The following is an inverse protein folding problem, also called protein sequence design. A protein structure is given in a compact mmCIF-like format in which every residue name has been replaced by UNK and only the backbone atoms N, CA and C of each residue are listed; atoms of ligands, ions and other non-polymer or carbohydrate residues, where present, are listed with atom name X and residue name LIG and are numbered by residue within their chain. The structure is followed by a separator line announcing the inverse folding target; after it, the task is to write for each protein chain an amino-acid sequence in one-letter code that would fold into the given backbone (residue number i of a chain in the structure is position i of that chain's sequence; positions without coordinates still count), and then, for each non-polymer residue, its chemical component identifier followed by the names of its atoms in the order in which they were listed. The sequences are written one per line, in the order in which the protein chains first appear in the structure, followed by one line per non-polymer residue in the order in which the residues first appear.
data_IF_265403864537
#
_entry.id   IF_265403864537
#
_cell.length_a   1.000
_cell.length_b   1.000
_cell.length_c   1.000
_cell.angle_alpha   90.00
_cell.angle_beta   90.00
_cell.angle_gamma   90.00
#
_symmetry.space_group_name_H-M   'P 1'
#
loop_
_entity.id
_entity.type
_entity.pdbx_description
1 polymer ?
#
# COMPACT_ATOMS: atom_id res chain seq x y z
N UNK A 1 -40.06 -9.78 -22.97
CA UNK A 1 -38.80 -10.17 -22.89
C UNK A 1 -38.12 -9.27 -21.78
N UNK A 2 -38.42 -8.33 -21.44
CA UNK A 2 -37.99 -7.44 -20.16
C UNK A 2 -38.56 -7.56 -19.13
N UNK A 3 -39.57 -8.08 -19.12
CA UNK A 3 -40.40 -8.54 -17.74
C UNK A 3 -39.22 -9.87 -17.06
N UNK A 4 -38.86 -10.88 -18.02
CA UNK A 4 -38.50 -12.29 -17.80
C UNK A 4 -36.75 -11.02 -17.53
N UNK A 5 -36.32 -10.35 -17.87
CA UNK A 5 -34.98 -10.17 -17.15
C UNK A 5 -34.62 -9.84 -15.98
N UNK A 6 -35.51 -8.72 -15.65
CA UNK A 6 -35.37 -8.19 -14.62
C UNK A 6 -35.86 -9.09 -13.63
N UNK A 7 -36.56 -10.22 -13.13
CA UNK A 7 -36.79 -10.92 -12.22
C UNK A 7 -35.57 -12.33 -12.21
N UNK A 8 -35.04 -12.31 -13.08
CA UNK A 8 -34.02 -13.05 -13.40
C UNK A 8 -32.49 -12.49 -12.93
N UNK A 9 -32.33 -11.19 -13.29
CA UNK A 9 -31.40 -10.65 -12.67
C UNK A 9 -31.70 -10.28 -10.76
N UNK A 10 -32.67 -10.18 -10.76
CA UNK A 10 -32.66 -10.16 -9.07
C UNK A 10 -32.65 -11.35 -8.49
N UNK A 11 -32.92 -12.62 -8.99
CA UNK A 11 -33.27 -14.00 -8.62
C UNK A 11 -31.16 -14.28 -7.87
N UNK A 12 -30.74 -13.88 -9.10
CA UNK A 12 -28.94 -13.86 -9.16
C UNK A 12 -28.50 -12.63 -8.79
N UNK A 13 -29.02 -11.86 -8.13
CA UNK A 13 -28.56 -11.05 -7.22
C UNK A 13 -28.29 -11.35 -5.75
N UNK A 14 -29.30 -12.42 -5.59
CA UNK A 14 -29.68 -12.83 -4.49
C UNK A 14 -28.08 -14.44 -4.25
N UNK A 15 -27.99 -14.39 -5.03
CA UNK A 15 -27.42 -16.25 -5.21
C UNK A 15 -25.58 -15.98 -4.51
N UNK A 16 -25.72 -16.22 -3.05
CA UNK A 16 -24.37 -16.18 -2.22
C UNK A 16 -23.22 -17.35 -3.34
N UNK A 17 -23.29 -17.99 -4.00
CA UNK A 17 -22.39 -18.82 -4.87
C UNK A 17 -21.41 -18.37 -5.73
N UNK A 18 -21.38 -17.13 -6.35
CA UNK A 18 -20.21 -15.93 -6.20
C UNK A 18 -20.43 -14.80 -6.41
N UNK A 19 -19.46 -13.82 -5.49
CA UNK A 19 -19.81 -12.48 -5.50
C UNK A 19 -19.44 -12.09 -6.48
N UNK A 20 -19.01 -12.20 -7.75
CA UNK A 20 -19.20 -11.86 -8.89
C UNK A 20 -19.96 -12.08 -9.73
N UNK A 21 -20.63 -12.82 -9.79
CA UNK A 21 -22.02 -13.08 -10.25
C UNK A 21 -23.08 -12.24 -9.54
N UNK A 22 -22.99 -11.96 -8.41
CA UNK A 22 -24.06 -10.96 -7.68
C UNK A 22 -23.57 -9.20 -8.36
N UNK A 23 -22.22 -9.01 -8.24
CA UNK A 23 -22.13 -7.56 -8.86
C UNK A 23 -22.35 -7.19 -9.89
N UNK A 24 -22.51 -8.23 -11.32
CA UNK A 24 -22.76 -7.99 -12.19
C UNK A 24 -23.97 -8.32 -12.31
N UNK A 25 -25.16 -8.73 -11.94
CA UNK A 25 -26.52 -8.87 -12.34
C UNK A 25 -27.16 -7.71 -11.32
N UNK A 26 -26.70 -7.27 -9.76
CA UNK A 26 -26.70 -5.61 -9.50
C UNK A 26 -26.20 -4.69 -10.19
N UNK A 27 -25.35 -4.67 -11.24
CA UNK A 27 -25.14 -3.65 -12.08
C UNK A 27 -25.84 -3.54 -13.30
N UNK A 28 -26.55 -4.77 -13.81
CA UNK A 28 -27.34 -4.67 -14.56
C UNK A 28 -28.40 -4.30 -14.29
N UNK A 29 -29.23 -4.60 -13.01
CA UNK A 29 -30.25 -4.14 -12.58
C UNK A 29 -30.41 -2.41 -12.08
N UNK A 30 -29.49 -1.83 -12.11
CA UNK A 30 -28.78 -0.64 -11.99
C UNK A 30 -29.17 -0.03 -13.23
N UNK A 31 -28.65 -0.79 -14.59
CA UNK A 31 -28.64 0.25 -15.98
C UNK A 31 -29.95 -0.43 -16.15
N UNK A 32 -31.05 -1.86 -16.37
CA UNK A 32 -32.00 -1.34 -16.59
C UNK A 32 -33.01 -0.34 -15.77
N UNK A 33 -32.56 0.12 -14.37
CA UNK A 33 -33.68 0.98 -14.00
C UNK A 33 -33.47 2.03 -14.37
N UNK A 34 -32.24 2.74 -14.60
CA UNK A 34 -31.54 3.91 -15.24
C UNK A 34 -32.39 4.17 -16.73
N UNK A 35 -32.33 3.14 -17.39
CA UNK A 35 -33.09 2.93 -18.94
C UNK A 35 -34.17 3.05 -18.99
N UNK A 36 -35.22 2.42 -18.27
CA UNK A 36 -36.57 1.95 -18.06
C UNK A 36 -37.45 3.73 -17.40
N UNK A 37 -36.09 4.16 -17.00
CA UNK A 37 -37.50 5.71 -16.67
C UNK A 37 -38.64 5.02 -15.91
N UNK A 38 -39.91 6.09 -16.42
CA UNK A 38 -41.57 5.73 -15.53
C UNK A 38 -41.71 4.47 -15.48
N UNK A 39 -41.21 3.79 -16.01
CA UNK A 39 -41.93 2.25 -16.63
C UNK A 39 -41.09 1.38 -15.95
N UNK A 40 -40.43 1.43 -14.90
CA UNK A 40 -39.87 0.82 -14.33
C UNK A 40 -40.38 1.03 -12.93
N UNK A 41 -41.61 1.33 -12.45
CA UNK A 41 -42.03 1.75 -11.19
C UNK A 41 -42.98 0.36 -10.92
N UNK A 42 -43.75 -0.68 -11.51
CA UNK A 42 -43.52 -2.09 -11.13
C UNK A 42 -43.05 -2.87 -10.47
N UNK A 43 -41.47 -2.20 -10.70
CA UNK A 43 -40.55 -3.12 -10.32
C UNK A 43 -39.20 -2.66 -8.85
N UNK A 44 -40.01 -1.56 -8.13
CA UNK A 44 -39.48 -0.53 -7.11
C UNK A 44 -39.34 -1.62 -6.28
N UNK A 45 -40.90 -1.56 -5.20
CA UNK A 45 -41.10 -2.64 -4.45
C UNK A 45 -40.19 -4.09 -4.34
N UNK A 46 -40.20 -4.60 -5.62
CA UNK A 46 -39.50 -5.89 -5.50
C UNK A 46 -38.31 -5.55 -5.26
N UNK A 47 -37.78 -4.90 -5.67
CA UNK A 47 -35.92 -4.55 -6.19
C UNK A 47 -35.30 -3.96 -4.50
N UNK A 48 -36.20 -3.36 -4.15
CA UNK A 48 -35.98 -3.51 -3.07
C UNK A 48 -35.87 -4.26 -1.64
N UNK A 49 -36.90 -4.94 -1.78
CA UNK A 49 -36.62 -6.46 -0.82
C UNK A 49 -35.05 -6.58 -0.98
N UNK A 50 -35.10 -7.02 -2.49
CA UNK A 50 -33.75 -7.83 -3.01
C UNK A 50 -32.53 -6.74 -2.40
N UNK A 51 -32.64 -5.27 -2.34
CA UNK A 51 -31.60 -4.89 -1.80
C UNK A 51 -31.33 -4.42 -0.20
N UNK A 52 -32.53 -4.84 0.49
CA UNK A 52 -32.38 -5.07 1.97
C UNK A 52 -31.95 -6.14 2.13
N UNK A 53 -32.53 -7.49 1.57
CA UNK A 53 -31.78 -8.59 2.09
C UNK A 53 -30.17 -8.76 1.73
N UNK A 54 -30.02 -8.37 0.22
CA UNK A 54 -28.45 -8.23 0.36
C UNK A 54 -27.57 -7.20 1.36
N UNK A 55 -28.57 -6.17 1.64
CA UNK A 55 -27.57 -5.33 2.83
C UNK A 55 -27.45 -5.93 3.90
N UNK A 56 -28.77 -6.58 4.46
CA UNK A 56 -28.42 -7.40 6.22
C UNK A 56 -27.88 -8.97 5.59
N UNK A 57 -27.29 -9.57 4.97
CA UNK A 57 -27.18 -10.33 4.37
C UNK A 57 -25.86 -10.64 3.79
N UNK A 58 -25.47 -9.91 3.14
CA UNK A 58 -23.77 -9.73 2.96
C UNK A 58 -22.68 -9.35 3.37
N UNK A 59 -21.44 -9.94 3.56
CA UNK A 59 -20.71 -9.60 4.51
C UNK A 59 -19.86 -8.10 4.32
N UNK A 60 -19.41 -7.88 4.78
CA UNK A 60 -18.75 -6.28 4.62
C UNK A 60 -17.45 -6.50 4.28
N UNK A 61 -16.53 -7.26 4.23
CA UNK A 61 -15.59 -7.76 3.24
C UNK A 61 -16.01 -7.20 1.34
N UNK A 62 -17.23 -7.19 1.20
CA UNK A 62 -17.54 -7.42 -0.13
C UNK A 62 -17.62 -5.76 -0.84
N UNK A 63 -17.46 -5.13 -0.88
CA UNK A 63 -17.24 -3.69 -0.93
C UNK A 63 -17.73 -2.90 -2.57
N UNK A 64 -17.55 -4.15 -3.46
CA UNK A 64 -17.92 -4.07 -4.27
C UNK A 64 -19.57 -4.22 -5.15
N UNK A 65 -20.24 -5.02 -4.21
CA UNK A 65 -21.24 -5.27 -4.36
C UNK A 65 -22.27 -4.09 -3.57
N UNK A 66 -21.81 -3.24 -2.52
CA UNK A 66 -21.92 -2.40 -1.80
C UNK A 66 -22.32 -1.15 -2.51
N UNK A 67 -21.18 -0.65 -3.59
CA UNK A 67 -21.28 0.32 -4.79
C UNK A 67 -22.44 -0.11 -5.08
N UNK A 68 -22.83 -1.59 -6.04
CA UNK A 68 -23.84 -1.51 -7.12
C UNK A 68 -24.97 -1.44 -6.61
N UNK A 69 -25.12 -2.29 -5.19
CA UNK A 69 -26.50 -1.29 -3.91
C UNK A 69 -26.62 0.10 -4.29
N UNK A 70 -25.48 0.63 -4.25
CA UNK A 70 -25.16 2.39 -3.54
C UNK A 70 -25.94 2.72 -5.54
N UNK A 71 -25.55 2.15 -6.27
CA UNK A 71 -26.21 3.06 -8.06
C UNK A 71 -27.48 2.86 -8.08
N UNK A 72 -28.47 1.21 -7.81
CA UNK A 72 -29.53 0.78 -7.80
C UNK A 72 -30.69 1.29 -7.46
N UNK A 73 -30.01 2.05 -5.97
CA UNK A 73 -31.12 2.95 -5.05
C UNK A 73 -31.25 4.78 -5.79
N UNK A 74 -29.83 4.67 -6.20
CA UNK A 74 -29.67 6.30 -6.65
C UNK A 74 -31.18 6.13 -8.42
N UNK A 75 -30.71 5.18 -8.72
CA UNK A 75 -31.58 5.03 -10.26
C UNK A 75 -32.91 4.96 -9.61
N UNK A 76 -33.15 4.62 -8.40
CA UNK A 76 -34.79 4.12 -7.85
C UNK A 76 -35.23 5.34 -7.59
N UNK A 77 -34.22 6.01 -6.88
CA UNK A 77 -34.59 7.61 -6.56
C UNK A 77 -34.91 8.65 -7.54
N UNK A 78 -34.68 8.79 -8.81
CA UNK A 78 -34.40 9.19 -9.91
C UNK A 78 -35.70 8.81 -10.15
N UNK A 79 -36.09 7.97 -10.61
CA UNK A 79 -37.42 7.15 -10.87
C UNK A 79 -38.71 7.97 -10.19
N UNK A 80 -38.47 7.64 -8.92
CA UNK A 80 -39.25 8.20 -7.87
C UNK A 80 -39.43 9.61 -7.53
N UNK A 81 -38.34 10.40 -8.36
CA UNK A 81 -38.72 12.17 -8.14
C UNK A 81 -39.53 12.00 -9.22
N UNK A 82 -39.79 11.61 -9.71
CA UNK A 82 -40.55 11.76 -11.40
C UNK A 82 -42.07 11.64 -11.16
N UNK A 83 -42.50 12.65 -9.78
CA UNK A 83 -43.81 13.01 -10.02
C UNK A 83 -45.42 11.90 -9.11
N UNK A 84 -45.97 12.56 -8.51
CA UNK A 84 -46.53 12.53 -7.63
C UNK A 84 -46.84 11.57 -6.41
N UNK A 85 -47.54 12.33 -5.55
CA UNK A 85 -47.79 12.12 -4.04
C UNK A 85 -49.08 11.30 -4.08
N UNK A 86 -48.68 9.86 -3.06
CA UNK A 86 -49.61 8.74 -2.65
C UNK A 86 -49.07 8.53 -1.31
N UNK A 87 -50.04 8.11 -0.66
CA UNK A 87 -49.47 7.66 1.19
C UNK A 87 -48.98 6.26 1.43
N UNK A 88 -48.54 5.62 0.27
CA UNK A 88 -47.91 4.64 -0.02
C UNK A 88 -46.36 3.94 -0.05
N UNK A 89 -46.10 5.51 -0.60
CA UNK A 89 -44.61 6.05 -0.78
C UNK A 89 -43.99 6.55 0.68
N UNK A 90 -44.69 6.83 1.24
CA UNK A 90 -44.22 7.49 2.76
C UNK A 90 -43.32 6.64 3.21
N UNK A 91 -43.57 5.03 3.67
CA UNK A 91 -43.22 4.34 3.92
C UNK A 91 -41.81 3.58 2.93
N UNK A 92 -41.53 3.57 2.27
CA UNK A 92 -40.76 3.19 0.90
C UNK A 92 -39.82 4.75 1.06
N UNK A 93 -40.18 5.81 1.25
CA UNK A 93 -39.63 6.76 1.61
C UNK A 93 -38.59 6.89 2.82
N UNK A 94 -39.25 6.52 3.83
CA UNK A 94 -38.50 5.82 5.34
C UNK A 94 -37.78 4.86 5.25
N UNK A 95 -38.23 3.82 4.42
CA UNK A 95 -37.24 2.70 4.28
C UNK A 95 -35.96 3.45 3.67
N UNK A 96 -35.91 3.83 2.52
CA UNK A 96 -35.26 4.51 1.30
C UNK A 96 -33.84 5.70 2.76
N UNK A 97 -34.77 6.14 3.65
CA UNK A 97 -34.03 7.32 4.09
C UNK A 97 -33.37 6.52 5.53
N UNK A 98 -33.61 5.36 6.13
CA UNK A 98 -33.18 4.78 6.80
C UNK A 98 -31.92 3.86 6.12
N UNK A 99 -32.19 3.70 5.08
CA UNK A 99 -30.83 2.96 3.86
C UNK A 99 -29.86 3.93 3.73
N UNK A 100 -30.47 5.17 3.32
CA UNK A 100 -29.47 6.07 3.14
C UNK A 100 -28.43 6.73 4.32
N UNK A 101 -29.28 6.62 5.78
CA UNK A 101 -28.85 7.21 6.52
C UNK A 101 -27.85 6.05 7.17
N UNK A 102 -28.21 4.57 6.64
CA UNK A 102 -26.94 3.24 6.79
C UNK A 102 -26.13 3.35 6.01
N UNK A 103 -26.28 3.91 4.23
CA UNK A 103 -25.28 4.36 3.46
C UNK A 103 -24.60 5.54 4.05
N UNK A 104 -24.72 6.55 4.73
CA UNK A 104 -24.43 7.65 4.96
C UNK A 104 -23.36 7.36 6.21
N UNK A 105 -24.02 6.45 7.16
CA UNK A 105 -23.44 5.72 8.03
C UNK A 105 -22.01 4.79 7.89
N UNK A 106 -22.71 3.63 6.99
CA UNK A 106 -21.12 3.09 6.16
C UNK A 106 -20.29 3.44 5.37
N UNK A 107 -21.09 4.63 4.57
CA UNK A 107 -19.87 5.70 4.15
C UNK A 107 -18.81 6.52 4.55
N UNK A 108 -19.52 7.34 5.82
CA UNK A 108 -18.90 7.84 6.94
C UNK A 108 -17.82 7.06 7.59
N UNK A 109 -18.21 5.42 7.65
CA UNK A 109 -17.35 5.05 8.40
C UNK A 109 -16.52 4.47 7.69
N UNK A 110 -16.57 4.03 6.35
CA UNK A 110 -15.50 3.47 5.27
C UNK A 110 -14.57 5.01 5.13
N UNK A 111 -14.99 6.07 4.76
CA UNK A 111 -14.49 7.43 4.81
C UNK A 111 -13.57 7.68 6.02
N UNK A 112 -13.57 7.21 7.30
CA UNK A 112 -13.17 7.68 8.41
C UNK A 112 -12.10 6.30 8.30
N UNK A 113 -12.19 4.95 7.80
CA UNK A 113 -11.52 4.15 8.01
C UNK A 113 -10.13 4.00 6.77
N UNK A 114 -10.96 4.31 6.00
CA UNK A 114 -9.63 4.91 4.66
C UNK A 114 -9.07 6.37 5.11
N UNK A 115 -9.26 7.04 5.92
CA UNK A 115 -8.76 8.08 5.93
C UNK A 115 -7.59 7.85 7.12
N UNK A 116 -8.01 7.08 8.47
CA UNK A 116 -7.24 6.41 8.96
C UNK A 116 -5.97 5.40 8.64
N UNK A 117 -6.44 4.79 7.91
CA UNK A 117 -5.27 3.84 6.69
C UNK A 117 -4.61 4.74 5.96
N UNK A 118 -4.92 5.77 5.17
CA UNK A 118 -3.97 6.74 4.64
C UNK A 118 -2.93 7.38 5.72
N UNK A 119 -3.47 7.93 6.55
CA UNK A 119 -2.63 8.44 8.16
C UNK A 119 -1.91 7.78 8.47
N UNK A 120 -1.75 6.12 8.83
CA UNK A 120 -1.68 5.40 9.50
C UNK A 120 -0.32 4.75 8.47
N UNK A 121 -0.49 4.57 7.06
CA UNK A 121 0.82 4.52 5.99
C UNK A 121 1.92 5.47 6.05
N UNK A 122 1.01 6.90 6.05
CA UNK A 122 1.79 7.79 5.62
C UNK A 122 3.00 8.24 7.19
N UNK A 123 2.63 7.85 8.09
CA UNK A 123 3.46 7.73 9.32
C UNK A 123 4.31 6.71 9.35
N UNK A 124 3.78 5.41 8.80
CA UNK A 124 4.84 4.14 8.86
C UNK A 124 5.80 4.69 8.13
N UNK A 125 5.78 5.60 7.01
CA UNK A 125 6.85 5.87 5.64
C UNK A 125 7.63 6.63 6.24
N UNK A 126 6.98 7.94 7.24
CA UNK A 126 7.86 8.75 7.40
C UNK A 126 8.61 8.18 9.31
N UNK A 127 8.13 7.32 10.01
CA UNK A 127 8.93 6.50 10.76
C UNK A 127 10.10 5.74 10.25
N UNK A 128 9.85 4.91 9.18
CA UNK A 128 10.74 4.81 8.35
C UNK A 128 11.98 5.38 8.19
N UNK A 129 11.40 6.60 7.52
CA UNK A 129 12.84 7.49 6.90
C UNK A 129 13.71 7.98 8.30
N UNK A 130 13.28 8.70 9.09
CA UNK A 130 13.42 9.02 10.39
C UNK A 130 14.12 8.25 11.13
N UNK A 131 13.90 6.72 11.17
CA UNK A 131 14.81 6.02 11.75
C UNK A 131 16.13 5.82 11.46
N UNK A 132 16.02 5.29 9.85
CA UNK A 132 17.00 5.07 8.69
C UNK A 132 17.83 6.19 8.75
N UNK A 133 17.44 7.55 8.97
CA UNK A 133 18.67 8.93 8.58
C UNK A 133 19.13 8.76 10.09
N UNK A 134 18.27 8.56 11.09
CA UNK A 134 19.34 8.70 12.02
C UNK A 134 20.24 7.85 12.59
N UNK A 135 19.85 6.51 12.13
CA UNK A 135 21.11 5.51 11.94
C UNK A 135 22.29 5.68 10.82
N UNK A 136 21.85 6.29 10.05
CA UNK A 136 22.85 6.08 8.88
C UNK A 136 23.29 7.47 9.47
N UNK A 137 23.06 8.53 9.73
CA UNK A 137 23.94 9.50 9.97
C UNK A 137 25.16 9.10 11.51
N UNK A 138 24.73 8.24 12.43
CA UNK A 138 25.51 7.57 13.78
C UNK A 138 26.53 7.13 12.97
N UNK A 139 25.89 6.02 12.00
CA UNK A 139 27.50 5.35 11.20
C UNK A 139 28.13 6.31 10.27
N UNK A 140 28.00 7.28 9.53
CA UNK A 140 28.46 8.18 9.05
C UNK A 140 29.38 9.52 10.12
N UNK A 141 28.88 9.73 10.91
CA UNK A 141 29.55 10.19 12.28
C UNK A 141 31.18 9.51 12.50
N UNK A 142 30.62 8.29 12.84
CA UNK A 142 31.52 6.68 13.06
C UNK A 142 32.75 6.55 11.97
N UNK A 143 32.48 6.86 10.93
CA UNK A 143 33.32 6.69 9.69
C UNK A 143 33.78 8.15 9.68
N UNK A 144 33.91 8.96 9.72
CA UNK A 144 34.39 10.22 9.94
C UNK A 144 35.69 10.48 11.00
N UNK A 145 34.84 10.16 12.14
CA UNK A 145 36.08 9.84 13.33
C UNK A 145 37.12 9.29 12.94
N UNK A 146 36.72 7.87 12.86
CA UNK A 146 37.98 7.15 11.87
C UNK A 146 38.74 7.17 10.77
N UNK A 147 38.21 8.14 9.73
CA UNK A 147 38.84 8.48 9.03
C UNK A 147 39.64 9.62 9.26
N UNK A 148 39.80 10.15 10.29
CA UNK A 148 40.11 11.26 10.63
C UNK A 148 41.48 10.89 11.77
N UNK A 149 41.26 10.30 12.38
CA UNK A 149 42.13 9.58 13.66
C UNK A 149 43.11 8.75 12.69
N UNK A 150 42.89 7.83 11.42
CA UNK A 150 43.87 7.29 10.44
C UNK A 150 44.38 8.25 9.47
N UNK A 151 44.02 9.23 9.11
CA UNK A 151 44.60 10.24 8.07
C UNK A 151 45.80 11.24 8.94
N UNK A 152 45.29 11.74 10.31
CA UNK A 152 46.32 12.58 10.66
C UNK A 152 46.92 12.25 11.89
N UNK A 153 46.79 10.82 12.57
CA UNK A 153 47.61 10.53 13.42
C UNK A 153 47.81 9.09 13.74
N UNK A 154 48.66 8.58 12.32
CA UNK A 154 49.39 7.25 12.56
C UNK A 154 50.27 6.63 13.08
N UNK A 155 51.08 7.43 14.21
CA UNK A 155 51.78 7.34 15.15
C UNK A 155 51.35 7.31 16.18
N UNK A 156 50.44 8.17 16.79
CA UNK A 156 49.31 7.47 17.92
C UNK A 156 48.86 6.09 18.01
N UNK A 157 49.08 5.76 19.30
CA UNK A 157 48.62 4.20 19.05
C UNK A 157 47.16 4.34 19.12
N UNK A 158 46.51 4.40 18.52
CA UNK A 158 45.06 4.04 17.87
C UNK A 158 44.42 2.52 18.58
N UNK A 159 43.89 2.91 19.44
CA UNK A 159 43.39 1.32 20.34
C UNK A 159 41.92 1.20 19.21
N UNK A 160 42.19 0.19 18.16
CA UNK A 160 41.83 -0.57 17.02
C UNK A 160 40.54 -1.26 17.83
N UNK A 161 40.82 -2.02 19.22
CA UNK A 161 39.45 -2.72 20.05
C UNK A 161 38.34 -1.47 20.36
N UNK A 162 39.00 -1.12 20.32
CA UNK A 162 37.74 0.37 20.58
C UNK A 162 36.92 0.69 19.72
N UNK A 163 37.89 1.00 18.23
CA UNK A 163 36.78 1.22 16.97
C UNK A 163 36.20 0.65 16.83
N UNK A 164 36.46 -1.32 16.82
CA UNK A 164 35.79 -2.37 16.22
C UNK A 164 34.99 -2.44 17.52
N UNK A 165 34.96 -2.23 18.93
CA UNK A 165 33.63 -2.48 19.49
C UNK A 165 32.49 -1.60 19.50
N UNK A 166 32.85 -0.20 18.38
CA UNK A 166 31.91 0.39 18.23
C UNK A 166 31.45 0.51 17.35
N UNK A 167 32.36 -0.37 15.77
CA UNK A 167 31.20 -0.76 15.06
C UNK A 167 30.57 -2.13 15.02
N UNK A 168 30.99 -2.60 16.25
CA UNK A 168 30.04 -4.08 16.86
C UNK A 168 28.68 -3.66 17.46
N UNK A 169 29.04 -2.74 18.15
CA UNK A 169 27.51 -2.18 18.75
C UNK A 169 26.69 -1.42 17.88
N UNK A 170 27.78 -0.32 16.60
CA UNK A 170 26.39 0.21 16.13
C UNK A 170 25.75 -1.01 14.80
N UNK A 171 26.21 -2.24 14.64
CA UNK A 171 25.78 -3.44 13.92
C UNK A 171 24.54 -4.26 14.72
N UNK A 172 25.08 -4.37 15.99
CA UNK A 172 23.83 -4.69 16.96
C UNK A 172 22.24 -3.86 16.93
N UNK A 173 23.37 -2.37 17.06
CA UNK A 173 21.43 -1.31 16.78
C UNK A 173 20.81 -1.78 15.65
N UNK A 174 21.79 -1.71 14.71
CA UNK A 174 21.14 -1.06 13.31
C UNK A 174 19.94 -2.94 13.31
N UNK A 175 20.78 -4.24 13.65
CA UNK A 175 20.27 -5.34 13.88
C UNK A 175 18.75 -5.10 14.83
N UNK A 176 18.51 -4.68 15.79
CA UNK A 176 17.86 -4.50 16.89
C UNK A 176 16.42 -3.76 16.25
N UNK A 177 16.85 -2.38 15.59
CA UNK A 177 15.98 -1.71 14.78
C UNK A 177 15.72 -2.83 13.54
N UNK A 178 16.03 -3.16 12.87
CA UNK A 178 15.62 -4.14 11.67
C UNK A 178 14.51 -5.49 12.34
N UNK A 179 14.68 -5.67 13.36
CA UNK A 179 13.56 -6.59 14.19
C UNK A 179 12.61 -6.05 14.30
N UNK A 180 12.11 -4.64 14.89
CA UNK A 180 10.98 -3.71 14.68
C UNK A 180 10.91 -3.36 13.86
N UNK A 181 11.10 -2.85 12.72
CA UNK A 181 10.90 -2.13 11.85
C UNK A 181 10.61 -3.01 10.55
N UNK A 182 11.17 -4.15 10.52
CA UNK A 182 11.28 -4.88 9.26
C UNK A 182 10.00 -5.36 8.38
N UNK A 183 8.49 -5.26 9.21
CA UNK A 183 7.43 -5.67 9.15
C UNK A 183 6.63 -4.11 8.58
N UNK A 184 6.80 -3.23 8.94
CA UNK A 184 7.00 -2.05 8.73
C UNK A 184 7.01 -1.64 7.43
N UNK A 185 8.34 -1.77 6.92
CA UNK A 185 9.10 -1.75 5.65
C UNK A 185 8.53 -2.88 4.25
N UNK A 186 8.04 -3.65 4.63
CA UNK A 186 7.50 -5.01 3.88
C UNK A 186 5.71 -4.07 3.39
N UNK A 187 5.22 -3.97 4.57
CA UNK A 187 3.87 -3.14 4.55
C UNK A 187 3.54 -1.61 3.80
N UNK A 188 5.26 -0.78 3.58
CA UNK A 188 5.46 0.22 3.78
C UNK A 188 5.60 0.00 2.10
N UNK A 189 6.52 -0.93 1.56
CA UNK A 189 6.65 -1.11 0.35
C UNK A 189 5.55 -1.78 -0.28
N UNK A 190 4.87 -2.63 0.02
CA UNK A 190 3.74 -3.26 -0.09
C UNK A 190 2.84 -2.24 -1.02
N UNK A 191 2.12 -1.06 0.00
CA UNK A 191 1.37 0.02 0.14
C UNK A 191 1.76 1.02 -0.79
N UNK A 192 3.22 1.51 -0.94
CA UNK A 192 3.56 2.00 -1.80
C UNK A 192 3.64 2.01 -3.56
N UNK A 193 3.83 0.24 -3.93
CA UNK A 193 3.83 -0.34 -4.68
C UNK A 193 1.98 -0.23 -5.17
N UNK A 194 1.41 -0.33 -4.23
CA UNK A 194 -0.02 -0.87 -4.74
C UNK A 194 -0.77 0.69 -4.86
N UNK A 195 -0.47 2.15 -4.09
CA UNK A 195 -1.00 3.26 -4.98
C UNK A 195 -0.29 3.87 -5.89
N UNK A 196 1.19 3.68 -6.33
CA UNK A 196 1.58 3.79 -7.32
C UNK A 196 0.65 2.83 -8.84
N UNK A 197 0.23 2.01 -9.02
CA UNK A 197 0.07 1.75 -9.72
C UNK A 197 -1.59 2.11 -9.84
N UNK A 198 -2.25 1.94 -8.83
CA UNK A 198 -3.60 3.02 -9.01
C UNK A 198 -3.62 4.14 -9.25
N UNK A 199 -3.15 4.94 -9.32
CA UNK A 199 -3.17 6.69 -9.23
C UNK A 199 -2.47 6.28 -10.67
N UNK A 200 -1.53 5.53 -11.13
CA UNK A 200 -1.08 5.30 -12.35
C UNK A 200 -2.29 4.80 -14.00
N UNK A 201 -3.22 4.01 -13.27
CA UNK A 201 -4.17 3.59 -13.71
C UNK A 201 -5.38 4.20 -13.66
N UNK A 202 -5.29 5.24 -12.54
CA UNK A 202 -6.48 6.27 -12.82
C UNK A 202 -6.21 8.16 -13.58
N UNK A 203 -4.48 8.23 -13.39
CA UNK A 203 -4.15 8.88 -14.38
C UNK A 203 -4.63 8.71 -15.70
N UNK A 204 -4.20 7.66 -16.38
CA UNK A 204 -4.55 7.05 -18.01
C UNK A 204 -6.06 7.33 -18.00
N UNK A 205 -6.34 7.02 -17.40
CA UNK A 205 -8.57 7.23 -17.45
C UNK A 205 -8.67 8.64 -17.39
N UNK A 206 -8.20 9.38 -16.66
CA UNK A 206 -8.50 10.48 -16.35
C UNK A 206 -8.12 11.96 -17.19
N UNK A 207 -7.43 11.36 -18.56
CA UNK A 207 -6.71 12.11 -19.71
C UNK A 207 -7.82 12.12 -20.62
N UNK A 208 -8.92 11.69 -20.42
CA UNK A 208 -10.28 12.21 -21.06
C UNK A 208 -11.20 13.01 -20.53
N UNK A 209 -11.39 13.26 -19.22
CA UNK A 209 -11.61 14.05 -18.50
C UNK A 209 -11.39 15.65 -17.77
N UNK A 210 -12.28 16.37 -17.19
CA UNK A 210 -12.19 17.60 -16.97
C UNK A 210 -10.52 17.94 -16.45
N UNK A 211 -9.98 18.92 -17.09
CA UNK A 211 -8.72 19.48 -16.77
C UNK A 211 -7.74 19.28 -15.50
N UNK A 212 -8.60 19.47 -14.19
CA UNK A 212 -8.42 19.98 -13.40
C UNK A 212 -8.34 18.41 -12.58
N UNK A 213 -9.14 17.66 -12.59
CA UNK A 213 -9.38 16.24 -12.17
C UNK A 213 -8.20 15.37 -12.66
N UNK A 214 -7.47 15.77 -13.96
CA UNK A 214 -6.57 15.11 -14.32
C UNK A 214 -5.15 15.43 -13.76
N UNK A 215 -5.10 16.61 -13.67
CA UNK A 215 -3.98 17.38 -13.02
C UNK A 215 -3.73 16.73 -11.26
N UNK A 216 -4.83 16.46 -10.46
CA UNK A 216 -4.84 16.06 -9.14
C UNK A 216 -4.22 14.64 -9.42
N UNK A 217 -4.78 14.06 -9.85
CA UNK A 217 -4.07 12.58 -10.17
C UNK A 217 -2.49 12.10 -10.71
N UNK A 218 -2.10 13.27 -11.78
CA UNK A 218 -0.69 12.94 -11.82
C UNK A 218 -0.19 13.83 -10.81
N UNK A 219 -0.88 14.96 -9.94
CA UNK A 219 0.38 15.17 -8.84
C UNK A 219 0.70 14.18 -7.86
N UNK A 220 -1.04 13.49 -7.59
CA UNK A 220 -0.84 12.23 -6.24
C UNK A 220 0.07 11.66 -6.49
N UNK A 221 0.08 10.99 -8.21
CA UNK A 221 1.12 10.07 -8.62
C UNK A 221 2.79 10.35 -8.49
N UNK A 222 2.91 11.21 -8.56
CA UNK A 222 4.39 11.77 -8.39
C UNK A 222 4.89 12.13 -7.21
N UNK A 223 4.16 12.69 -6.03
CA UNK A 223 4.27 12.92 -4.94
C UNK A 223 4.06 11.09 -4.04
N UNK A 224 3.50 10.08 -4.57
CA UNK A 224 3.92 8.60 -4.11
C UNK A 224 5.10 8.69 -4.66
N UNK A 225 5.65 8.15 -6.02
CA UNK A 225 6.81 8.14 -6.38
C UNK A 225 8.14 9.09 -5.37
N UNK A 226 8.00 10.17 -5.08
CA UNK A 226 8.86 10.84 -4.47
C UNK A 226 8.92 10.29 -3.38
N UNK A 227 8.12 10.35 -2.39
CA UNK A 227 7.89 9.49 -1.42
C UNK A 227 8.22 8.44 -0.79
N UNK A 228 7.99 7.22 -1.81
CA UNK A 228 8.62 6.25 -2.13
C UNK A 228 10.31 5.88 -1.77
N UNK A 229 10.75 6.53 -3.42
CA UNK A 229 12.05 6.34 -3.35
C UNK A 229 12.64 7.55 -1.89
N UNK A 230 11.86 7.56 -1.84
CA UNK A 230 12.98 8.62 0.01
C UNK A 230 12.77 7.68 1.19
N UNK A 231 11.82 6.78 1.35
CA UNK A 231 11.91 5.73 2.00
C UNK A 231 12.73 4.84 1.70
N UNK A 232 12.94 4.55 0.28
CA UNK A 232 13.80 3.34 -0.68
C UNK A 232 15.33 4.21 0.22
N UNK A 233 15.46 5.05 -0.30
CA UNK A 233 16.91 5.85 -0.48
C UNK A 233 17.21 5.87 1.16
N UNK A 234 16.80 6.39 1.89
CA UNK A 234 17.05 6.81 3.33
C UNK A 234 17.40 4.96 4.00
N UNK A 235 16.44 4.32 3.66
CA UNK A 235 16.98 2.99 4.12
C UNK A 235 17.98 1.87 3.57
N UNK A 236 18.77 2.13 2.11
CA UNK A 236 19.47 2.29 1.13
C UNK A 236 20.73 2.67 1.90
N UNK A 237 20.56 3.98 2.44
CA UNK A 237 22.09 4.88 2.98
C UNK A 237 22.44 3.85 4.25
N UNK A 238 21.58 2.85 5.04
CA UNK A 238 22.68 2.10 6.03
C UNK A 238 23.24 1.62 5.40
N UNK A 239 23.10 0.71 4.41
CA UNK A 239 23.87 -0.39 3.72
C UNK A 239 24.85 0.34 3.21
N UNK A 240 24.83 1.40 2.13
CA UNK A 240 26.25 2.31 1.77
C UNK A 240 27.17 2.72 3.15
N UNK A 241 26.53 3.39 4.32
CA UNK A 241 27.43 4.19 5.06
C UNK A 241 28.02 2.74 6.19
N UNK A 242 27.99 1.62 5.94
CA UNK A 242 28.50 0.53 6.54
C UNK A 242 29.54 -0.11 5.50
N UNK A 243 28.93 0.00 4.26
CA UNK A 243 29.95 -0.59 3.20
C UNK A 243 31.27 0.65 2.96
N UNK A 244 31.11 1.07 3.65
CA UNK A 244 31.86 2.37 3.14
C UNK A 244 32.82 2.58 4.71
N UNK A 245 32.48 1.71 5.38
CA UNK A 245 33.68 1.26 6.54
C UNK A 245 34.41 0.59 5.93
N UNK A 246 34.41 -0.29 5.32
CA UNK A 246 34.94 -1.40 4.52
C UNK A 246 35.91 -0.77 3.41
N UNK A 247 35.60 0.67 3.06
CA UNK A 247 36.21 1.32 2.18
C UNK A 247 37.47 2.07 2.90
N UNK A 248 37.22 2.64 3.84
CA UNK A 248 38.35 3.18 4.90
C UNK A 248 39.55 2.31 4.96
N UNK A 249 38.96 0.86 5.54
CA UNK A 249 39.92 0.31 6.49
C UNK A 249 40.56 -0.19 4.94
N UNK A 250 41.00 -0.67 3.81
CA UNK A 250 40.79 -1.22 2.67
C UNK A 250 42.29 -0.04 2.39
N UNK A 251 41.89 0.99 2.91
CA UNK A 251 42.57 2.58 1.90
C UNK A 251 43.74 2.98 3.18
N UNK A 252 43.85 2.19 3.83
CA UNK A 252 44.86 2.23 4.98
C UNK A 252 46.11 2.23 4.48
N UNK A 253 47.39 3.33 4.46
CA UNK A 253 48.51 2.73 4.15
C UNK A 253 49.36 1.47 4.67
N UNK A 254 50.05 1.33 4.16
CA UNK A 254 50.81 -0.19 4.67
C UNK A 254 51.41 -0.22 6.13
N UNK A 255 52.13 0.98 6.39
CA UNK A 255 52.94 0.99 7.52
C UNK A 255 51.69 1.38 8.91
N UNK A 256 50.52 1.13 8.62
CA UNK A 256 49.24 0.90 9.88
C UNK A 256 48.73 -0.30 9.50
N UNK A 257 49.10 -1.13 8.77
CA UNK A 257 48.44 -2.34 8.60
C UNK A 257 48.34 -3.31 9.59
N UNK A 258 48.16 -3.52 10.33
CA UNK A 258 48.28 -4.45 11.39
C UNK A 258 47.38 -5.55 10.98
N UNK A 259 47.49 -6.79 12.13
CA UNK A 259 46.83 -7.64 12.06
C UNK A 259 44.88 -7.47 12.77
N UNK A 260 45.11 -6.02 13.73
CA UNK A 260 43.82 -6.13 14.13
C UNK A 260 43.05 -5.16 12.96
N UNK A 261 43.53 -4.68 12.12
CA UNK A 261 42.33 -3.99 10.89
C UNK A 261 42.20 -4.75 10.05
N UNK A 262 42.73 -6.34 9.64
CA UNK A 262 42.27 -7.11 8.79
C UNK A 262 41.28 -7.71 9.46
N UNK A 263 41.21 -8.27 10.77
CA UNK A 263 40.34 -8.67 11.61
C UNK A 263 39.13 -7.89 11.62
N UNK A 264 39.15 -6.39 11.71
CA UNK A 264 37.75 -5.55 11.78
C UNK A 264 37.68 -5.77 9.99
N UNK A 265 38.61 -5.54 9.18
CA UNK A 265 37.73 -5.40 7.59
C UNK A 265 37.65 -6.90 7.13
N UNK A 266 37.73 -8.13 8.00
CA UNK A 266 36.86 -9.23 7.67
C UNK A 266 35.82 -9.35 8.28
N UNK A 267 36.07 -9.00 9.50
CA UNK A 267 34.24 -8.76 10.39
C UNK A 267 34.05 -7.99 9.74
N UNK A 268 33.56 -6.54 8.86
CA UNK A 268 32.77 -5.99 8.36
C UNK A 268 32.21 -6.52 7.29
N UNK A 269 33.32 -7.24 6.02
CA UNK A 269 32.76 -7.93 5.46
C UNK A 269 31.76 -9.19 5.15
N UNK A 270 31.66 -9.62 6.49
CA UNK A 270 30.98 -10.63 6.88
C UNK A 270 29.26 -10.25 7.31
N UNK A 271 29.84 -9.36 8.07
CA UNK A 271 28.39 -8.90 8.89
C UNK A 271 28.34 -8.04 8.44
N UNK A 272 27.50 -8.10 7.21
CA UNK A 272 26.60 -7.47 6.59
C UNK A 272 25.58 -6.76 7.34
N UNK A 273 25.48 -5.58 7.39
CA UNK A 273 23.99 -4.60 8.00
C UNK A 273 23.23 -4.15 6.94
N UNK A 274 21.96 -4.44 6.31
CA UNK A 274 21.19 -3.87 6.07
C UNK A 274 19.66 -3.93 6.19
N UNK A 275 19.12 -3.15 6.12
CA UNK A 275 17.18 -3.18 6.49
C UNK A 275 17.00 -3.83 5.67
N UNK A 276 15.99 -5.02 6.56
CA UNK A 276 15.37 -6.28 5.37
C UNK A 276 13.14 -6.01 5.38
N UNK A 277 12.85 -6.17 4.36
CA UNK A 277 11.41 -6.43 4.61
C UNK A 277 11.07 -8.23 5.07
N UNK A 278 10.70 -8.20 5.84
CA UNK A 278 10.48 -9.56 6.75
C UNK A 278 11.92 -10.68 6.38
N UNK A 279 12.75 -10.12 6.12
CA UNK A 279 13.92 -11.31 5.43
C UNK A 279 13.10 -11.73 4.16
N UNK A 280 12.57 -10.93 3.56
CA UNK A 280 12.19 -11.42 2.35
C UNK A 280 13.52 -10.96 1.60
N UNK A 281 13.60 -9.79 1.40
CA UNK A 281 14.89 -8.98 0.33
C UNK A 281 15.07 -7.95 1.51
N UNK A 282 16.57 -7.11 1.29
CA UNK A 282 17.19 -6.26 1.72
C UNK A 282 16.94 -5.10 1.33
N UNK A 283 16.72 -3.97 1.92
CA UNK A 283 16.69 -2.64 0.82
C UNK A 283 18.10 -2.48 0.25
N UNK A 284 18.86 -2.07 -0.75
CA UNK A 284 19.92 -1.75 -0.96
C UNK A 284 19.81 -1.03 -2.20
N UNK A 285 20.35 0.74 -2.74
CA UNK A 285 20.29 0.98 -3.96
C UNK A 285 20.16 0.10 -4.90
N UNK A 286 20.71 -1.12 -5.54
CA UNK A 286 20.64 -1.92 -6.21
C UNK A 286 18.89 -2.36 -6.28
N UNK A 287 18.22 -2.32 -5.08
CA UNK A 287 17.03 -2.84 -4.90
C UNK A 287 16.47 -1.90 -5.24
N UNK A 288 16.50 -0.41 -6.06
CA UNK A 288 15.89 0.63 -6.59
C UNK A 288 15.63 0.11 -7.84
N UNK A 289 16.46 -0.24 -8.32
CA UNK A 289 16.95 -0.54 -9.87
C UNK A 289 16.14 -1.74 -10.46
N UNK A 290 15.44 -2.58 -9.92
CA UNK A 290 15.16 -3.40 -9.49
C UNK A 290 13.84 -3.56 -9.50
N UNK A 291 13.23 -2.64 -9.24
CA UNK A 291 11.82 -2.57 -8.89
C UNK A 291 11.26 -1.58 -9.94
N UNK A 292 12.22 -0.51 -10.34
CA UNK A 292 11.96 0.47 -11.17
C UNK A 292 11.71 -0.49 -12.92
N UNK A 293 12.80 -1.29 -13.11
CA UNK A 293 12.86 -1.97 -13.99
C UNK A 293 12.00 -2.95 -14.01
N UNK A 294 11.46 -3.50 -13.36
CA UNK A 294 10.02 -4.33 -13.02
C UNK A 294 8.73 -3.52 -12.97
N UNK A 295 8.98 -1.88 -12.85
CA UNK A 295 8.00 -1.31 -12.74
C UNK A 295 7.56 -0.99 -14.15
N UNK A 296 8.88 -0.58 -14.78
CA UNK A 296 8.58 -0.25 -16.33
C UNK A 296 8.83 -1.79 -17.84
N UNK A 297 8.77 -2.76 -17.07
CA UNK A 297 8.81 -3.78 -18.38
C UNK A 297 7.90 -5.00 -17.91
N UNK A 298 7.08 -4.80 -16.91
CA UNK A 298 5.81 -6.03 -16.71
C UNK A 298 4.63 -4.94 -16.71
N UNK A 299 3.99 -4.49 -18.00
CA UNK A 299 2.22 -4.27 -17.36
C UNK A 299 1.56 -4.76 -16.15
N UNK A 300 1.64 -3.42 -15.22
CA UNK A 300 0.72 -3.75 -14.13
C UNK A 300 -0.28 -4.90 -13.13
N UNK A 301 0.01 -5.76 -14.04
CA UNK A 301 -0.61 -7.18 -13.99
C UNK A 301 0.52 -8.17 -13.43
N UNK A 302 1.38 -8.39 -13.85
CA UNK A 302 2.23 -9.26 -13.64
C UNK A 302 2.94 -8.70 -12.09
N UNK A 303 3.34 -7.59 -12.10
CA UNK A 303 4.29 -7.15 -10.81
C UNK A 303 3.39 -7.64 -9.71
N UNK A 304 1.65 -6.94 -9.54
CA UNK A 304 0.86 -7.82 -8.69
C UNK A 304 1.02 -8.97 -8.53
N UNK A 305 0.97 -9.86 -9.28
CA UNK A 305 0.88 -11.33 -9.46
C UNK A 305 2.13 -11.72 -8.68
N UNK A 306 3.46 -11.11 -9.16
CA UNK A 306 4.98 -11.32 -8.69
C UNK A 306 5.03 -11.39 -7.04
N UNK A 307 4.53 -9.99 -6.65
CA UNK A 307 3.96 -10.18 -5.25
C UNK A 307 3.31 -11.13 -4.57
N UNK A 308 2.22 -10.91 -5.41
CA UNK A 308 0.89 -12.41 -4.43
C UNK A 308 1.85 -13.54 -4.54
N UNK A 309 1.97 -13.74 -5.22
CA UNK A 309 2.90 -15.17 -5.32
C UNK A 309 3.96 -14.97 -4.60
N UNK A 310 4.85 -14.06 -4.36
CA UNK A 310 5.91 -14.32 -3.17
C UNK A 310 5.38 -14.32 -2.13
N UNK A 311 4.36 -13.67 -1.79
CA UNK A 311 3.38 -13.87 -0.25
C UNK A 311 2.52 -14.85 0.13
N UNK A 312 2.23 -15.50 -0.74
CA UNK A 312 1.16 -16.98 -1.13
C UNK A 312 2.62 -17.99 -0.59
N UNK A 313 3.61 -18.34 -1.33
CA UNK A 313 4.50 -19.13 -1.11
C UNK A 313 5.01 -19.47 0.06
N UNK A 314 5.00 -18.32 1.09
CA UNK A 314 5.45 -17.82 2.15
C UNK A 314 4.49 -18.53 3.38
N UNK A 315 2.71 -17.78 2.87
CA UNK A 315 1.80 -18.18 4.58
C UNK A 315 1.49 -19.70 3.82
N UNK A 316 2.35 -20.52 3.31
CA UNK A 316 1.82 -21.84 3.33
C UNK A 316 2.89 -22.54 3.84
N UNK A 317 4.13 -22.20 4.05
CA UNK A 317 5.03 -21.88 5.51
C UNK A 317 5.28 -21.69 6.64
N UNK A 318 4.29 -21.04 6.85
CA UNK A 318 3.83 -21.03 8.12
C UNK A 318 2.64 -21.69 8.68
N UNK A 319 2.05 -22.56 8.31
CA UNK A 319 1.39 -23.86 8.64
C UNK A 319 1.57 -25.33 8.68
N UNK A 320 3.34 -25.86 9.11
CA UNK A 320 3.64 -27.03 9.33
C UNK A 320 4.48 -26.44 10.33
#
# INVERSE_FOLDING_TARGET
MQITLEGRAGALAQDNSSPVVQVWSLYALSLIADSSGPIYRGYIEPTLSVVLTLLLNVSFSYVDIYQCIGKLLSAQQLVLNCKVHTSSISMARSSFLCACDYKLFVGIVGCIIRTMGTFTWNFCDLLIILVSIGLAERYKNLNEDVRFKVSNNPTERINWLKIKNKYVIMNELVKEADNIVSPLILISCCMNVYQICVHSSEGIRSVTTETNISMYHFYTFFFLIFRTIAVVLSTARIDDESNYALSIFARCHPSVFIIEVVWIQQQLSIDKVSFTAMKFFSITRKFILTVSMNLYFHNYIDLTFFLITLISDRWDNYHI
#
